data_IF_835445197136
#
_entry.id   IF_835445197136
#
_cell.length_a   1.000
_cell.length_b   1.000
_cell.length_c   1.000
_cell.angle_alpha   90.00
_cell.angle_beta   90.00
_cell.angle_gamma   90.00
#
_symmetry.space_group_name_H-M   'P 1'
#
loop_
_entity.id
_entity.type
_entity.pdbx_description
1 polymer ?
#
# COMPACT_ATOMS: atom_id res chain seq x y z
N UNK A 1 20.85 20.77 18.55
CA UNK A 1 21.83 20.03 18.60
C UNK A 1 21.51 18.30 18.42
N UNK A 2 21.63 18.16 17.11
CA UNK A 2 21.78 16.74 17.50
C UNK A 2 22.53 15.54 17.88
N UNK A 3 22.27 15.11 18.75
CA UNK A 3 24.07 14.29 19.25
C UNK A 3 23.79 13.19 18.78
N UNK A 4 24.97 12.99 17.53
CA UNK A 4 24.79 11.76 16.56
C UNK A 4 25.77 11.14 16.99
N UNK A 5 24.55 9.77 17.55
CA UNK A 5 25.75 8.67 18.03
C UNK A 5 25.95 7.67 17.00
N UNK A 6 27.51 7.37 17.12
CA UNK A 6 28.34 6.61 16.13
C UNK A 6 27.34 5.57 15.44
N UNK A 7 26.39 5.22 15.53
CA UNK A 7 25.95 3.46 15.49
C UNK A 7 24.68 4.42 14.55
N UNK A 8 24.24 5.53 14.00
CA UNK A 8 23.40 6.27 13.14
C UNK A 8 23.87 6.80 11.59
N UNK A 9 25.34 6.19 11.78
CA UNK A 9 25.74 7.25 10.40
C UNK A 9 25.22 6.37 9.12
N UNK A 10 25.21 5.27 9.37
CA UNK A 10 24.26 4.67 8.11
C UNK A 10 22.83 4.91 7.94
N UNK A 11 21.87 5.36 8.92
CA UNK A 11 20.88 5.93 8.84
C UNK A 11 20.42 7.36 8.40
N UNK A 12 21.46 8.06 8.83
CA UNK A 12 21.67 9.40 8.31
C UNK A 12 21.90 9.67 6.99
N UNK A 13 22.12 8.56 6.38
CA UNK A 13 22.32 9.18 4.84
C UNK A 13 21.15 8.19 4.12
N UNK A 14 20.20 7.42 5.12
CA UNK A 14 19.02 7.82 4.27
C UNK A 14 18.03 8.51 4.91
N UNK A 15 18.67 9.19 5.71
CA UNK A 15 17.66 10.53 5.83
C UNK A 15 17.23 11.72 4.72
N UNK A 16 18.30 11.64 3.70
CA UNK A 16 18.43 12.12 2.61
C UNK A 16 17.17 12.02 1.46
N UNK A 17 17.25 10.55 1.58
CA UNK A 17 16.35 9.99 0.70
C UNK A 17 14.78 9.68 1.44
N UNK A 18 13.57 10.51 1.88
CA UNK A 18 12.67 10.17 2.33
C UNK A 18 11.67 9.00 1.54
N UNK A 19 11.66 8.36 2.61
CA UNK A 19 11.11 7.87 3.60
C UNK A 19 11.94 7.49 4.23
N UNK A 20 12.02 7.71 5.73
CA UNK A 20 12.99 7.12 6.67
C UNK A 20 12.04 5.51 7.10
N UNK A 21 12.47 4.34 6.73
CA UNK A 21 11.92 3.47 6.77
C UNK A 21 12.54 2.16 7.38
N UNK A 22 12.41 1.33 8.47
CA UNK A 22 13.49 0.37 8.65
C UNK A 22 14.00 -0.95 7.23
N UNK A 23 12.79 -0.95 6.70
CA UNK A 23 12.15 -1.54 5.66
C UNK A 23 13.28 -1.41 4.58
N UNK A 24 12.93 -0.13 4.37
CA UNK A 24 13.71 0.38 2.91
C UNK A 24 15.27 0.20 3.23
N UNK A 25 15.68 0.97 4.88
CA UNK A 25 16.88 0.34 4.76
C UNK A 25 17.62 -1.25 5.00
N UNK A 26 16.58 -2.07 5.03
CA UNK A 26 17.34 -3.47 5.19
C UNK A 26 17.63 -3.35 3.66
N UNK A 27 16.66 -3.37 2.60
CA UNK A 27 16.78 -3.29 1.55
C UNK A 27 17.66 -2.76 0.70
N UNK A 28 17.85 -1.27 0.79
CA UNK A 28 19.30 -0.95 0.86
C UNK A 28 20.74 -1.69 1.39
N UNK A 29 20.44 -2.20 2.43
CA UNK A 29 21.70 -2.82 2.51
C UNK A 29 22.21 -3.89 2.36
N UNK A 30 20.99 -4.89 1.62
CA UNK A 30 21.31 -6.10 1.55
C UNK A 30 21.94 -5.56 -0.53
N UNK A 31 21.06 -4.07 -1.39
CA UNK A 31 21.80 -4.09 -2.26
C UNK A 31 23.10 -3.50 -2.08
N UNK A 32 23.66 -2.53 -1.04
CA UNK A 32 24.89 -2.14 -1.07
C UNK A 32 26.08 -3.87 -0.51
N UNK A 33 25.64 -4.71 -0.10
CA UNK A 33 26.35 -5.96 0.50
C UNK A 33 26.21 -6.48 -0.94
N UNK A 34 25.94 -6.61 -2.07
CA UNK A 34 25.97 -7.52 -3.34
C UNK A 34 26.72 -6.39 -4.12
N UNK A 35 26.54 -5.19 -4.07
CA UNK A 35 27.55 -4.22 -4.91
C UNK A 35 28.35 -4.47 -4.41
N UNK A 36 29.14 -4.58 -3.17
CA UNK A 36 30.80 -4.81 -2.45
C UNK A 36 30.95 -6.27 -3.08
N UNK A 37 29.91 -7.25 -2.95
CA UNK A 37 30.29 -8.58 -3.58
C UNK A 37 30.29 -8.64 -4.90
N UNK A 38 30.52 -7.48 -5.90
CA UNK A 38 30.87 -7.31 -7.19
C UNK A 38 29.85 -7.75 -8.29
N UNK A 39 28.44 -8.00 -7.68
CA UNK A 39 27.24 -7.56 -8.10
C UNK A 39 26.54 -6.44 -8.84
N UNK A 40 26.03 -6.37 -10.12
CA UNK A 40 25.33 -5.29 -9.86
C UNK A 40 23.66 -5.34 -10.05
N UNK A 41 23.97 -4.25 -8.95
CA UNK A 41 22.44 -3.73 -8.58
C UNK A 41 22.17 -2.44 -8.47
N UNK A 42 20.86 -2.23 -8.61
CA UNK A 42 20.00 -0.39 -8.33
C UNK A 42 18.79 -0.76 -7.71
N UNK A 43 18.62 0.18 -6.80
CA UNK A 43 17.42 0.66 -6.09
C UNK A 43 16.25 1.35 -6.53
N UNK A 44 15.60 0.45 -7.12
CA UNK A 44 14.24 0.98 -8.15
C UNK A 44 13.24 0.80 -7.53
N UNK A 45 12.64 0.66 -6.49
CA UNK A 45 11.55 0.34 -6.11
C UNK A 45 10.31 1.03 -6.85
N UNK A 46 9.15 1.03 -7.07
CA UNK A 46 8.41 1.37 -8.31
C UNK A 46 7.46 1.77 -6.98
N UNK A 47 6.77 1.40 -5.71
CA UNK A 47 6.81 1.89 -4.06
C UNK A 47 7.42 1.61 -3.19
N UNK A 48 7.28 2.04 -2.08
CA UNK A 48 7.64 1.59 -1.03
C UNK A 48 6.02 1.78 -0.11
N UNK A 49 5.77 0.95 0.71
CA UNK A 49 4.84 0.73 2.24
C UNK A 49 5.25 1.69 3.14
N UNK A 50 4.92 2.68 3.38
CA UNK A 50 4.58 3.15 4.68
C UNK A 50 3.10 2.86 5.45
N UNK A 51 3.51 2.71 6.69
CA UNK A 51 2.45 2.13 7.74
C UNK A 51 2.54 3.01 9.15
N UNK A 52 1.86 3.41 9.56
CA UNK A 52 1.55 4.26 10.92
C UNK A 52 0.49 3.14 11.93
N UNK A 53 1.98 2.90 12.98
CA UNK A 53 0.95 1.84 14.00
C UNK A 53 -0.07 2.20 15.25
N UNK A 54 -0.56 2.84 14.37
CA UNK A 54 -1.40 4.22 15.57
C UNK A 54 -2.93 3.20 15.52
N UNK A 55 -3.94 3.13 16.40
CA UNK A 55 -5.55 2.89 16.69
C UNK A 55 -6.20 3.72 16.10
N UNK A 56 -6.57 3.55 14.34
CA UNK A 56 -6.75 2.36 13.83
C UNK A 56 -5.12 2.39 13.46
N UNK A 57 -4.84 1.74 12.79
CA UNK A 57 -3.79 1.46 11.63
C UNK A 57 -3.81 2.27 10.58
N UNK A 58 -2.86 2.80 9.42
CA UNK A 58 -3.02 3.72 8.51
C UNK A 58 -1.87 3.02 7.79
N UNK A 59 -2.18 2.29 6.29
CA UNK A 59 -1.27 2.40 5.39
C UNK A 59 -0.99 2.75 3.68
N UNK A 60 -0.16 2.92 3.82
CA UNK A 60 -0.04 4.06 2.09
C UNK A 60 1.18 3.57 1.58
N UNK A 61 0.66 3.02 0.28
CA UNK A 61 1.45 2.73 -1.00
C UNK A 61 1.42 3.20 -2.38
N UNK A 62 2.19 3.82 -3.23
CA UNK A 62 2.41 4.68 -4.40
C UNK A 62 1.38 6.13 -3.62
N UNK A 63 0.86 7.24 -4.71
CA UNK A 63 0.27 7.77 -4.96
C UNK A 63 -1.20 7.51 -4.14
N UNK A 64 -1.61 9.07 -4.10
CA UNK A 64 -3.18 9.68 -3.36
C UNK A 64 -3.54 10.35 -4.48
N UNK A 65 -5.13 9.81 -4.34
CA UNK A 65 -5.56 10.80 -5.92
C UNK A 65 -5.04 12.28 -6.32
N UNK A 66 -4.88 12.86 -4.72
CA UNK A 66 -4.38 13.99 -5.02
C UNK A 66 -3.06 14.20 -5.32
N UNK A 67 -2.18 13.74 -5.31
CA UNK A 67 -0.84 13.64 -6.50
C UNK A 67 -1.26 12.73 -7.66
N UNK A 68 -1.81 12.51 -7.88
CA UNK A 68 -2.55 11.72 -9.24
C UNK A 68 -3.11 12.86 -9.77
N UNK A 69 -4.07 13.56 -9.25
CA UNK A 69 -4.30 15.20 -9.55
C UNK A 69 -3.29 16.35 -9.94
N UNK A 70 -2.81 16.31 -9.22
CA UNK A 70 -1.32 17.28 -9.32
C UNK A 70 -0.40 16.70 -10.55
N UNK A 71 -0.15 15.63 -10.80
CA UNK A 71 0.53 15.26 -11.98
C UNK A 71 -0.34 15.14 -13.17
N UNK A 72 -1.51 15.49 -13.12
CA UNK A 72 -2.29 15.61 -14.66
C UNK A 72 -3.22 13.87 -14.91
N UNK A 73 -3.03 12.99 -13.72
CA UNK A 73 -3.50 11.93 -14.15
C UNK A 73 -4.94 11.72 -13.90
N UNK A 74 -5.61 11.14 -14.79
CA UNK A 74 -7.05 10.97 -14.82
C UNK A 74 -7.43 9.76 -14.23
N UNK A 75 -7.82 9.25 -12.71
CA UNK A 75 -8.04 8.46 -12.06
C UNK A 75 -9.65 7.83 -11.86
N UNK A 76 -9.18 6.50 -11.81
CA UNK A 76 -10.81 5.73 -10.76
C UNK A 76 -10.32 5.41 -10.03
N UNK A 77 -11.28 5.55 -8.95
CA UNK A 77 -11.33 5.47 -6.92
C UNK A 77 -11.51 4.11 -6.66
N UNK A 78 -11.76 3.01 -6.42
CA UNK A 78 -11.98 2.22 -5.67
C UNK A 78 -12.20 2.01 -4.19
N UNK A 79 -13.66 2.19 -3.49
CA UNK A 79 -13.04 2.50 -2.47
C UNK A 79 -14.48 1.27 -1.14
N UNK A 80 -13.69 0.67 -0.35
CA UNK A 80 -14.64 -0.61 0.58
C UNK A 80 -14.40 -0.21 1.80
N UNK A 81 -15.48 -0.07 2.47
CA UNK A 81 -15.66 0.57 4.01
C UNK A 81 -15.39 -1.12 4.64
N UNK A 82 -14.86 -1.23 5.96
CA UNK A 82 -14.90 -2.90 7.06
C UNK A 82 -16.38 -2.58 7.51
N UNK A 83 -17.05 -1.74 7.85
CA UNK A 83 -18.70 -1.63 7.77
C UNK A 83 -19.10 -2.80 6.84
N UNK A 84 -18.60 -2.85 5.61
CA UNK A 84 -19.69 -4.13 4.96
C UNK A 84 -18.97 -5.20 5.02
N UNK A 85 -17.26 -5.48 5.58
CA UNK A 85 -16.90 -6.24 5.25
C UNK A 85 -16.74 -7.58 6.85
N UNK A 86 -17.42 -8.68 6.39
CA UNK A 86 -17.58 -9.76 7.23
C UNK A 86 -16.47 -10.39 8.48
N UNK A 87 -15.15 -10.10 7.88
CA UNK A 87 -13.97 -10.17 8.76
C UNK A 87 -13.88 -8.73 9.47
N UNK A 88 -13.85 -7.91 9.53
CA UNK A 88 -13.81 -6.55 9.84
C UNK A 88 -14.75 -6.85 11.16
N UNK A 89 -16.00 -7.30 10.92
CA UNK A 89 -16.96 -7.55 11.65
C UNK A 89 -17.26 -7.93 13.25
N UNK A 90 -16.43 -9.08 12.53
CA UNK A 90 -16.09 -10.55 13.75
C UNK A 90 -14.95 -9.83 14.08
N UNK A 91 -14.10 -8.92 13.92
CA UNK A 91 -12.96 -8.66 15.15
C UNK A 91 -13.04 -7.46 15.51
N UNK A 92 -14.57 -6.98 15.54
CA UNK A 92 -14.74 -5.62 16.19
C UNK A 92 -14.26 -4.43 15.53
N UNK A 93 -13.57 -4.18 13.99
CA UNK A 93 -13.06 -3.34 13.20
C UNK A 93 -14.22 -2.50 12.40
N UNK A 94 -15.31 -2.99 11.91
CA UNK A 94 -16.23 -2.60 11.28
C UNK A 94 -16.22 -1.40 11.93
N UNK A 95 -16.70 -1.12 13.36
CA UNK A 95 -17.27 -0.13 13.96
C UNK A 95 -16.73 1.76 13.63
N UNK A 96 -15.09 1.46 13.38
CA UNK A 96 -14.33 2.60 13.64
C UNK A 96 -14.26 3.21 12.17
N UNK A 97 -14.88 2.99 11.17
CA UNK A 97 -14.73 3.77 10.23
C UNK A 97 -14.00 3.27 9.59
N UNK A 98 -13.17 1.96 9.09
CA UNK A 98 -12.11 1.65 8.61
C UNK A 98 -12.47 1.20 6.47
N UNK A 99 -11.68 1.29 5.87
CA UNK A 99 -11.63 1.31 4.78
C UNK A 99 -10.11 0.74 3.41
N UNK A 100 -10.68 0.08 2.91
CA UNK A 100 -9.50 0.05 1.52
C UNK A 100 -9.86 0.85 0.36
N UNK A 101 -8.85 1.75 -0.03
CA UNK A 101 -9.14 2.64 -0.99
C UNK A 101 -7.91 2.43 -2.15
N UNK A 102 -8.32 2.25 -3.32
CA UNK A 102 -7.49 1.97 -4.52
C UNK A 102 -7.69 3.31 -5.27
N UNK A 103 -6.24 4.10 -5.97
CA UNK A 103 -5.86 5.09 -6.78
C UNK A 103 -5.86 4.14 -8.43
N UNK A 104 -6.63 3.96 -9.29
CA UNK A 104 -5.89 3.45 -10.56
C UNK A 104 -5.66 4.28 -11.92
N UNK A 105 -5.22 4.26 -12.73
CA UNK A 105 -5.37 5.29 -13.71
C UNK A 105 -6.45 4.60 -14.91
N UNK A 106 -7.14 5.84 -15.17
CA UNK A 106 -8.55 5.73 -15.77
C UNK A 106 -8.75 5.24 -17.55
N UNK A 107 -7.24 5.28 -17.76
CA UNK A 107 -7.12 4.85 -19.41
C UNK A 107 -6.35 3.33 -19.20
N UNK A 108 -6.24 2.61 -18.64
CA UNK A 108 -6.02 1.68 -18.56
C UNK A 108 -6.15 0.56 -17.33
N UNK A 109 -6.61 1.13 -16.02
CA UNK A 109 -6.62 0.49 -15.01
C UNK A 109 -5.80 -0.15 -13.76
N UNK A 110 -4.31 0.89 -14.32
CA UNK A 110 -2.74 -0.05 -13.56
C UNK A 110 -3.52 0.76 -12.29
N UNK A 111 -2.96 0.01 -11.48
CA UNK A 111 -2.92 0.52 -9.82
C UNK A 111 -1.70 1.55 -9.44
N UNK A 112 -2.16 2.83 -9.38
CA UNK A 112 -0.71 3.63 -8.76
C UNK A 112 -0.78 4.08 -7.14
N UNK A 113 -1.38 4.22 -6.35
CA UNK A 113 -2.01 3.72 -5.10
C UNK A 113 -3.10 2.89 -4.18
N UNK A 114 -2.41 2.52 -3.16
CA UNK A 114 -3.71 1.77 -2.09
C UNK A 114 -3.66 2.48 -0.42
N UNK A 115 -4.61 3.01 -0.12
CA UNK A 115 -4.28 3.70 0.89
C UNK A 115 -5.49 2.41 1.95
N UNK A 116 -5.13 2.30 3.07
CA UNK A 116 -6.23 1.62 3.94
C UNK A 116 -5.88 2.54 5.08
N UNK A 117 -6.97 2.51 6.09
CA UNK A 117 -7.30 2.96 7.50
C UNK A 117 -8.33 1.46 8.11
N UNK A 118 -7.67 0.60 9.40
CA UNK A 118 -8.35 0.15 10.03
C UNK A 118 -7.27 -0.92 10.97
N UNK A 119 -8.16 -1.91 11.67
CA UNK A 119 -7.22 -2.54 12.30
C UNK A 119 -6.80 -3.94 11.49
N UNK A 120 -5.23 -4.02 11.58
CA UNK A 120 -4.93 -4.58 11.22
C UNK A 120 -4.31 -4.80 9.86
N UNK A 121 -4.45 -3.37 9.56
CA UNK A 121 -4.59 -3.17 7.91
C UNK A 121 -2.92 -2.93 7.42
N UNK A 122 -2.06 -2.58 8.45
CA UNK A 122 -0.43 -3.05 8.28
C UNK A 122 -0.38 -4.91 7.67
N UNK A 123 -1.27 -5.73 8.48
CA UNK A 123 -0.65 -6.96 7.10
C UNK A 123 -1.12 -6.73 5.98
N UNK A 124 -1.75 -6.03 5.80
CA UNK A 124 -2.16 -6.04 4.50
C UNK A 124 -0.99 -5.27 3.15
N UNK A 125 -0.26 -5.07 3.94
CA UNK A 125 0.84 -3.67 3.26
C UNK A 125 1.49 -4.49 2.41
N UNK A 126 2.01 -5.93 2.26
CA UNK A 126 2.77 -6.79 1.48
C UNK A 126 2.07 -6.81 0.08
N UNK A 127 0.56 -7.64 0.28
CA UNK A 127 0.09 -7.41 -0.76
C UNK A 127 -0.45 -6.22 -1.58
N UNK A 128 -0.18 -4.98 -1.05
CA UNK A 128 -0.27 -4.16 -1.69
C UNK A 128 0.59 -3.09 -2.24
N UNK A 129 1.97 -3.60 -2.05
CA UNK A 129 3.48 -3.15 -2.58
C UNK A 129 3.30 -3.91 -3.79
N UNK A 130 3.23 -5.37 -3.42
CA UNK A 130 3.09 -6.27 -4.65
C UNK A 130 2.22 -6.14 -5.91
N UNK A 131 1.30 -5.69 -5.28
CA UNK A 131 0.17 -5.14 -6.56
C UNK A 131 0.41 -4.20 -7.60
N UNK A 132 1.63 -3.23 -6.93
CA UNK A 132 2.04 -2.02 -7.30
C UNK A 132 3.57 -2.22 -8.09
N UNK A 133 4.03 -2.81 -7.31
CA UNK A 133 5.60 -3.45 -8.08
C UNK A 133 5.57 -4.26 -9.72
N UNK A 134 4.62 -5.05 -9.55
CA UNK A 134 3.72 -5.71 -10.76
C UNK A 134 3.10 -5.13 -11.52
N UNK A 135 2.67 -4.14 -11.39
CA UNK A 135 1.95 -3.39 -12.01
C UNK A 135 0.43 -3.69 -12.30
N UNK A 136 -0.28 -4.16 -11.32
CA UNK A 136 -1.43 -4.78 -11.48
C UNK A 136 -2.40 -3.63 -11.77
N UNK A 137 -3.04 -4.64 -12.36
CA UNK A 137 -4.57 -3.56 -12.56
C UNK A 137 -6.10 -3.95 -11.69
N UNK A 138 -6.61 -3.34 -11.63
CA UNK A 138 -8.42 -3.21 -10.48
C UNK A 138 -8.58 -4.73 -11.38
N UNK A 139 -8.49 -5.28 -12.76
CA UNK A 139 -9.13 -6.73 -12.78
C UNK A 139 -8.07 -7.73 -12.16
N UNK A 140 -6.96 -7.59 -12.33
CA UNK A 140 -6.35 -8.60 -11.69
C UNK A 140 -6.32 -9.11 -10.54
N UNK A 141 -6.49 -7.65 -9.44
CA UNK A 141 -6.85 -7.61 -8.30
C UNK A 141 -8.51 -8.69 -8.07
N UNK A 142 -9.21 -7.68 -9.04
CA UNK A 142 -11.03 -8.67 -9.25
C UNK A 142 -10.93 -9.97 -9.12
N UNK A 143 -10.42 -10.37 -9.97
CA UNK A 143 -9.78 -11.76 -10.53
C UNK A 143 -9.32 -12.69 -9.77
N UNK A 144 -8.76 -12.54 -8.93
CA UNK A 144 -7.94 -13.20 -7.80
C UNK A 144 -8.73 -13.44 -6.52
N UNK A 145 -8.52 -15.08 -6.85
CA UNK A 145 -9.14 -15.60 -5.47
C UNK A 145 -8.75 -15.13 -4.02
N UNK A 146 -9.53 -14.28 -3.34
CA UNK A 146 -9.52 -13.90 -1.80
C UNK A 146 -10.08 -14.62 -0.69
N UNK A 147 -9.42 -15.48 0.45
CA UNK A 147 -9.62 -16.26 1.16
C UNK A 147 -10.99 -15.50 1.82
N UNK A 148 -11.84 -16.39 1.93
CA UNK A 148 -13.10 -15.64 2.97
C UNK A 148 -13.39 -16.83 4.04
N UNK A 149 -13.38 -15.95 5.53
CA UNK A 149 -13.57 -14.67 5.24
C UNK A 149 -12.31 -14.39 5.99
N UNK A 150 -11.66 -12.66 5.20
CA UNK A 150 -10.71 -12.24 5.54
C UNK A 150 -10.47 -10.41 5.26
N UNK A 151 -9.66 -9.82 5.91
CA UNK A 151 -9.45 -8.42 5.70
C UNK A 151 -9.03 -8.04 3.89
N UNK A 152 -8.17 -9.09 3.27
CA UNK A 152 -7.83 -9.10 1.81
C UNK A 152 -8.77 -9.18 0.89
N UNK A 153 -10.24 -9.74 1.09
CA UNK A 153 -11.54 -9.34 0.42
C UNK A 153 -11.74 -7.91 0.66
N UNK A 154 -11.80 -7.00 1.39
CA UNK A 154 -11.45 -5.45 1.59
C UNK A 154 -10.95 -5.10 0.08
N UNK A 155 -10.12 -5.31 -0.24
CA UNK A 155 -8.99 -4.97 -1.28
C UNK A 155 -9.48 -4.83 -2.85
N UNK A 156 -9.74 -6.92 -2.81
CA UNK A 156 -10.65 -7.43 -4.31
C UNK A 156 -11.80 -6.52 -3.95
N UNK A 157 -12.87 -6.10 -3.25
CA UNK A 157 -13.82 -5.29 -3.26
C UNK A 157 -13.79 -3.75 -3.47
N UNK A 158 -12.36 -3.16 -2.91
CA UNK A 158 -12.21 -2.38 -3.64
C UNK A 158 -11.90 -2.14 -5.05
N UNK A 159 -11.40 -2.90 -5.30
CA UNK A 159 -11.00 -2.97 -7.32
C UNK A 159 -12.43 -3.39 -7.81
N UNK A 160 -13.06 -3.97 -7.47
CA UNK A 160 -14.66 -4.33 -8.00
C UNK A 160 -15.62 -3.15 -7.95
N UNK A 161 -15.58 -2.52 -6.79
CA UNK A 161 -15.50 -0.72 -6.49
C UNK A 161 -15.40 0.34 -7.72
N UNK A 162 -14.06 0.19 -8.30
CA UNK A 162 -13.30 1.04 -9.15
C UNK A 162 -13.74 0.73 -10.25
N UNK A 163 -14.09 -0.81 -10.38
CA UNK A 163 -14.62 -1.26 -11.99
C UNK A 163 -16.23 -1.19 -11.94
N UNK A 164 -16.62 -0.83 -11.18
CA UNK A 164 -18.28 -0.39 -11.10
C UNK A 164 -18.91 -1.61 -10.90
N UNK A 165 -18.37 -3.15 -10.40
CA UNK A 165 -19.04 -4.69 -9.97
C UNK A 165 -18.91 -4.57 -8.61
N UNK A 166 -18.44 -3.64 -7.53
CA UNK A 166 -18.77 -3.89 -6.03
C UNK A 166 -20.54 -4.67 -6.07
N UNK A 167 -20.06 -5.89 -5.06
CA UNK A 167 -20.81 -6.82 -4.79
C UNK A 167 -21.66 -6.56 -3.30
N UNK A 168 -20.78 -6.13 -2.66
CA UNK A 168 -21.15 -5.88 -0.93
C UNK A 168 -21.62 -4.14 -0.41
N UNK A 169 -21.20 -3.35 -1.79
CA UNK A 169 -21.73 -2.13 -1.46
C UNK A 169 -22.54 -1.69 -2.80
N UNK A 170 -23.76 -0.34 -2.36
CA UNK A 170 -24.25 -0.07 -3.32
C UNK A 170 -23.68 1.10 -3.86
N UNK A 171 -24.02 1.49 -5.27
CA UNK A 171 -22.89 2.85 -5.63
C UNK A 171 -23.84 3.88 -5.09
#
# INVERSE_FOLDING_TARGET
AYERSLGLVGAEMCIRDRPMLAHKASAQGEMVAEIIAGHRRAFDPVSIAAVCFTDPEIVGVGITPDEAKEQGIETVIGKFPFAASGRALAMDAGSDGGFVRITARASDHVILGIHAVGSHVSELSGEFAHAIEMGSRLEDVAGTIHVHPTLTEAFAESALAGLGQAIHISK
#
